data_IF_592199819265
#
_entry.id   IF_592199819265
#
_cell.length_a   1.000
_cell.length_b   1.000
_cell.length_c   1.000
_cell.angle_alpha   90.00
_cell.angle_beta   90.00
_cell.angle_gamma   90.00
#
_symmetry.space_group_name_H-M   'P 1'
#
loop_
_entity.id
_entity.type
_entity.pdbx_description
1 polymer ?
#
# COMPACT_ATOMS: atom_id res chain seq x y z
N UNK A 1 10.71 -4.79 -6.28
CA UNK A 1 11.35 -5.48 -6.54
C UNK A 1 10.56 -6.86 -5.72
N UNK A 2 10.70 -7.87 -6.65
CA UNK A 2 9.61 -8.91 -6.14
C UNK A 2 10.45 -10.13 -5.47
N UNK A 3 11.76 -9.33 -5.03
CA UNK A 3 12.94 -10.66 -4.62
C UNK A 3 12.93 -10.80 -2.93
N UNK A 4 12.45 -10.28 -2.53
CA UNK A 4 12.36 -10.31 -0.83
C UNK A 4 10.98 -10.54 0.31
N UNK A 5 9.73 -11.10 -1.01
CA UNK A 5 8.83 -10.99 -0.60
C UNK A 5 8.62 -13.01 -0.63
N UNK A 6 9.71 -13.42 -0.87
CA UNK A 6 9.60 -14.97 -0.67
C UNK A 6 10.25 -15.58 0.96
N UNK A 7 10.83 -15.20 1.45
CA UNK A 7 10.94 -15.64 2.81
C UNK A 7 9.62 -15.05 4.25
N UNK A 8 8.98 -14.38 3.77
CA UNK A 8 7.51 -13.29 4.46
C UNK A 8 6.81 -14.68 3.95
N UNK A 9 6.71 -15.63 2.45
CA UNK A 9 5.57 -16.44 2.12
C UNK A 9 6.00 -17.59 2.60
N UNK A 10 7.45 -18.48 2.84
CA UNK A 10 7.93 -19.19 3.49
C UNK A 10 7.47 -19.79 5.06
N UNK A 11 7.75 -18.56 5.53
CA UNK A 11 7.27 -18.68 7.38
C UNK A 11 5.16 -18.86 7.37
N UNK A 12 5.01 -18.56 6.45
CA UNK A 12 3.14 -18.94 6.64
C UNK A 12 2.39 -19.77 6.22
N UNK A 13 3.81 -20.82 5.43
CA UNK A 13 3.37 -22.09 4.70
C UNK A 13 3.24 -23.43 5.89
N UNK A 14 3.80 -23.21 6.77
CA UNK A 14 4.55 -24.20 7.32
C UNK A 14 3.46 -24.47 9.15
N UNK A 15 2.40 -23.65 9.37
CA UNK A 15 1.21 -23.70 10.69
C UNK A 15 1.63 -24.69 11.36
N UNK A 16 2.76 -24.46 12.01
CA UNK A 16 3.61 -25.03 13.17
C UNK A 16 4.27 -23.94 13.39
N UNK A 17 4.33 -23.34 15.11
CA UNK A 17 5.17 -22.92 15.57
C UNK A 17 3.56 -22.02 16.33
N UNK A 18 3.35 -21.85 17.86
CA UNK A 18 2.51 -21.02 18.55
C UNK A 18 3.52 -19.88 19.05
N UNK A 19 3.61 -18.63 17.77
CA UNK A 19 3.94 -17.48 17.35
C UNK A 19 2.86 -16.13 17.28
N UNK A 20 2.80 -14.96 17.51
CA UNK A 20 1.84 -14.18 17.28
C UNK A 20 0.92 -14.28 15.62
N UNK A 21 -0.33 -14.52 15.83
CA UNK A 21 -1.49 -14.66 15.19
C UNK A 21 -1.02 -13.55 14.13
N UNK A 22 -0.41 -13.57 13.13
CA UNK A 22 -0.55 -12.57 12.15
C UNK A 22 -2.11 -12.39 11.26
N UNK A 23 -2.29 -11.36 10.71
CA UNK A 23 -3.96 -11.90 9.92
C UNK A 23 -3.43 -10.75 8.75
N UNK A 24 -3.70 -11.10 7.55
CA UNK A 24 -3.85 -10.06 6.38
C UNK A 24 -4.96 -9.11 7.04
N UNK A 25 -4.40 -8.02 6.45
CA UNK A 25 -5.67 -6.65 5.92
C UNK A 25 -5.12 -6.20 4.68
N UNK A 26 -6.35 -5.48 4.33
CA UNK A 26 -5.99 -4.42 3.39
C UNK A 26 -6.41 -3.30 3.59
N UNK A 27 -5.43 -2.04 3.22
CA UNK A 27 -5.78 -0.70 3.70
C UNK A 27 -6.00 0.71 2.00
N UNK A 28 -7.16 1.25 2.11
CA UNK A 28 -7.03 1.71 1.34
C UNK A 28 -7.21 3.33 1.65
N UNK A 29 -6.95 4.16 0.47
CA UNK A 29 -6.62 5.73 0.55
C UNK A 29 -6.12 6.39 -0.24
N UNK A 30 -6.40 7.52 -0.38
CA UNK A 30 -5.82 8.50 -1.34
C UNK A 30 -4.82 9.49 -1.05
N UNK A 31 -4.04 9.62 -2.10
CA UNK A 31 -3.07 11.11 -1.89
C UNK A 31 -3.24 11.73 -2.13
N UNK A 32 -2.79 13.17 -1.84
CA UNK A 32 -2.99 14.45 -1.84
C UNK A 32 -3.74 14.83 -3.21
N UNK A 33 -3.73 14.28 -4.19
CA UNK A 33 -4.41 14.78 -5.45
C UNK A 33 -5.68 13.52 -5.71
N UNK A 34 -5.67 12.79 -5.30
CA UNK A 34 -7.23 11.82 -5.33
C UNK A 34 -6.33 10.90 -5.90
N UNK A 35 -4.81 10.57 -5.85
CA UNK A 35 -4.13 9.31 -5.90
C UNK A 35 -5.06 8.04 -5.38
N UNK A 36 -5.64 6.62 -5.85
CA UNK A 36 -5.83 5.56 -5.30
C UNK A 36 -4.85 4.80 -5.21
N UNK A 37 -4.89 4.67 -3.76
CA UNK A 37 -3.41 3.61 -3.13
C UNK A 37 -4.52 2.23 -2.35
N UNK A 38 -4.21 0.84 -2.50
CA UNK A 38 -4.83 -0.07 -2.22
C UNK A 38 -3.20 -0.82 -1.87
N UNK A 39 -3.34 -1.26 -0.89
CA UNK A 39 -2.31 -1.70 0.29
C UNK A 39 -2.48 -2.90 1.03
N UNK A 40 -1.58 -4.14 0.52
CA UNK A 40 -2.00 -5.70 1.24
C UNK A 40 -0.45 -5.10 2.44
N UNK A 41 -1.40 -6.13 3.61
CA UNK A 41 -0.43 -5.78 4.81
C UNK A 41 -0.55 -7.34 5.85
N UNK A 42 0.45 -7.75 6.42
CA UNK A 42 0.05 -8.64 6.96
C UNK A 42 1.10 -8.40 8.50
N UNK A 43 -0.02 -8.13 9.79
CA UNK A 43 0.39 -7.38 10.96
C UNK A 43 -0.54 -8.47 12.14
N UNK A 44 0.31 -8.95 12.79
CA UNK A 44 -0.24 -9.07 14.31
C UNK A 44 -1.05 -8.09 15.15
N UNK A 45 -0.70 -6.80 14.65
CA UNK A 45 -1.70 -5.57 15.29
C UNK A 45 -2.02 -4.92 14.35
N UNK A 46 -3.22 -4.93 13.96
CA UNK A 46 -3.99 -3.94 13.03
C UNK A 46 -4.25 -2.87 13.46
N UNK A 47 -4.18 -2.31 14.95
CA UNK A 47 -4.59 -1.13 15.33
C UNK A 47 -3.42 -0.19 15.38
N UNK A 48 -2.13 -0.61 15.34
CA UNK A 48 -1.11 -0.25 15.12
C UNK A 48 -0.63 0.00 14.01
N UNK A 49 -0.64 -1.00 12.77
CA UNK A 49 -0.29 -0.75 11.34
C UNK A 49 -1.76 0.37 10.62
N UNK A 50 -2.85 0.35 11.11
CA UNK A 50 -3.57 1.31 10.80
C UNK A 50 -3.36 2.75 11.02
N UNK A 51 -2.49 3.08 12.47
CA UNK A 51 -2.14 4.04 12.30
C UNK A 51 -1.18 4.44 11.72
N UNK A 52 -0.25 3.53 12.04
CA UNK A 52 1.61 4.31 11.18
C UNK A 52 1.17 4.15 9.76
N UNK A 53 0.16 3.33 8.83
CA UNK A 53 -0.26 3.71 7.61
C UNK A 53 -1.20 5.36 7.74
N UNK A 54 -2.03 5.30 8.56
CA UNK A 54 -2.82 6.77 8.48
C UNK A 54 -2.01 8.15 8.64
N UNK A 55 -1.10 7.56 9.35
CA UNK A 55 0.34 9.10 9.78
C UNK A 55 1.09 8.95 8.37
N UNK A 56 1.34 7.98 7.52
CA UNK A 56 2.11 8.00 6.44
C UNK A 56 1.21 8.79 5.50
N UNK A 57 0.15 8.45 4.87
CA UNK A 57 -0.41 9.33 4.30
C UNK A 57 -0.79 10.67 4.98
N UNK A 58 -1.52 11.26 6.23
CA UNK A 58 -1.34 12.25 6.32
C UNK A 58 -0.27 13.31 6.54
N UNK A 59 1.36 13.17 6.36
CA UNK A 59 2.30 13.37 6.29
C UNK A 59 2.38 14.17 5.17
N UNK A 60 2.07 12.76 3.99
CA UNK A 60 1.96 13.32 2.56
C UNK A 60 0.72 14.25 1.85
N UNK A 61 0.32 14.17 3.15
CA UNK A 61 -1.21 15.19 2.88
C UNK A 61 -2.15 14.36 2.06
N UNK A 62 -2.54 13.27 1.73
CA UNK A 62 -3.37 12.13 1.57
C UNK A 62 -4.38 11.73 2.62
N UNK A 63 -4.77 10.80 2.51
CA UNK A 63 -5.93 10.07 3.33
C UNK A 63 -6.16 8.46 3.16
N UNK A 64 -6.32 7.76 4.67
CA UNK A 64 -6.55 6.87 4.67
C UNK A 64 -8.30 7.05 4.47
N UNK A 65 -8.52 6.03 3.44
CA UNK A 65 -10.05 5.57 3.31
C UNK A 65 -10.65 4.46 3.92
N UNK A 66 -12.09 4.00 3.70
CA UNK A 66 -12.36 2.80 4.40
C UNK A 66 -12.48 1.96 3.58
N UNK A 67 -12.88 0.95 3.78
CA UNK A 67 -13.17 -0.45 3.27
C UNK A 67 -13.91 -0.26 2.34
N UNK A 68 -13.75 -0.69 0.74
CA UNK A 68 -14.05 -0.31 -0.54
C UNK A 68 -14.22 1.20 -1.18
N UNK A 69 -13.06 2.05 -0.67
CA UNK A 69 -12.71 2.97 -1.29
C UNK A 69 -12.46 3.22 -2.32
N UNK A 70 -11.19 2.55 -3.04
CA UNK A 70 -10.66 2.66 -3.66
C UNK A 70 -10.39 0.80 -4.38
N UNK A 71 -10.95 -0.13 -3.75
CA UNK A 71 -10.84 -1.56 -4.09
C UNK A 71 -11.47 -1.68 -5.54
N UNK A 72 -12.55 -1.17 -5.69
CA UNK A 72 -13.26 -0.98 -7.08
C UNK A 72 -12.37 -0.66 -8.12
N UNK A 73 -11.73 0.07 -8.16
CA UNK A 73 -10.09 0.39 -9.20
C UNK A 73 -9.53 -0.53 -9.20
N UNK A 74 -8.91 -2.02 -8.19
CA UNK A 74 -8.31 -2.75 -8.07
C UNK A 74 -8.19 -3.74 -8.60
N UNK A 75 -9.49 -4.09 -8.55
CA UNK A 75 -10.46 -5.41 -8.90
C UNK A 75 -10.91 -5.79 -10.38
N UNK A 76 -10.62 -7.02 -10.77
CA UNK A 76 -10.03 -7.99 -10.65
C UNK A 76 -8.50 -8.18 -10.20
N UNK A 77 -8.02 -7.46 -11.03
CA UNK A 77 -6.55 -7.19 -10.55
C UNK A 77 -5.94 -5.65 -10.28
N UNK A 78 -5.11 -6.00 -9.20
CA UNK A 78 -4.28 -5.18 -9.08
C UNK A 78 -3.55 -4.63 -9.20
N UNK A 79 -2.85 -5.20 -10.37
CA UNK A 79 -1.65 -4.85 -10.61
C UNK A 79 -2.56 -3.97 -12.48
N UNK A 80 -3.06 -4.15 -12.46
CA UNK A 80 -3.95 -3.56 -13.73
C UNK A 80 -5.49 -2.77 -13.55
N UNK A 81 -5.20 -1.95 -12.70
CA UNK A 81 -6.03 -0.67 -12.20
C UNK A 81 -6.95 -0.31 -13.57
N UNK A 82 -8.38 0.01 -13.27
CA UNK A 82 -9.07 0.45 -13.97
C UNK A 82 -9.28 1.43 -14.85
N UNK A 83 -8.66 2.31 -14.34
CA UNK A 83 -7.83 3.50 -15.21
C UNK A 83 -6.48 4.13 -14.18
N UNK A 84 -5.97 4.46 -14.72
CA UNK A 84 -4.79 5.37 -14.64
C UNK A 84 -4.30 7.00 -14.63
N UNK A 85 -4.18 7.96 -13.61
CA UNK A 85 -3.59 9.23 -13.91
C UNK A 85 -2.41 9.45 -14.09
N UNK A 86 -1.76 10.58 -15.13
CA UNK A 86 -0.82 10.84 -15.37
C UNK A 86 -0.45 11.83 -14.53
N UNK A 87 0.63 11.70 -14.09
CA UNK A 87 1.44 12.89 -13.15
C UNK A 87 2.69 13.40 -14.30
N UNK A 88 2.04 14.82 -14.57
CA UNK A 88 3.40 15.76 -15.02
C UNK A 88 4.26 16.55 -14.49
N UNK A 89 3.44 16.86 -12.87
CA UNK A 89 4.62 18.35 -12.12
C UNK A 89 5.29 17.24 -12.00
N UNK A 90 6.71 17.25 -12.01
CA UNK A 90 7.91 16.60 -11.70
C UNK A 90 8.01 16.66 -9.64
N UNK A 91 7.64 18.07 -9.43
CA UNK A 91 7.72 17.95 -8.19
C UNK A 91 6.80 17.20 -7.42
N UNK A 92 5.41 17.07 -7.91
CA UNK A 92 4.28 16.13 -7.38
C UNK A 92 4.29 15.03 -7.51
N UNK A 93 5.39 14.66 -8.81
CA UNK A 93 5.50 13.11 -8.45
C UNK A 93 6.50 12.51 -7.59
N UNK A 94 7.41 13.44 -7.38
CA UNK A 94 8.42 13.33 -6.33
C UNK A 94 7.88 13.30 -5.22
N UNK A 95 6.79 13.86 -4.50
CA UNK A 95 5.78 13.71 -3.29
C UNK A 95 5.32 12.41 -3.90
N UNK A 96 4.46 12.19 -4.12
CA UNK A 96 3.99 10.54 -4.46
C UNK A 96 4.65 9.68 -4.80
N UNK A 97 5.87 9.42 -4.98
CA UNK A 97 6.77 8.63 -4.79
C UNK A 97 7.51 8.70 -3.74
N UNK A 98 8.14 9.68 -2.52
CA UNK A 98 8.21 9.65 -1.76
C UNK A 98 7.19 9.11 -0.21
N UNK A 99 6.10 9.21 -0.98
CA UNK A 99 4.55 8.73 -0.39
C UNK A 99 4.79 7.30 -0.33
N UNK A 100 5.11 6.35 -1.59
CA UNK A 100 4.82 5.17 -2.36
C UNK A 100 5.87 4.59 -1.26
N UNK A 101 7.56 5.08 -1.36
CA UNK A 101 8.48 4.44 -0.80
C UNK A 101 7.71 4.12 1.01
N UNK A 102 7.58 5.61 1.86
CA UNK A 102 7.13 5.34 2.92
C UNK A 102 6.18 4.11 3.43
N UNK A 103 5.17 3.84 2.26
CA UNK A 103 4.41 2.90 2.21
C UNK A 103 5.34 1.41 2.38
N UNK A 104 6.06 1.01 1.37
CA UNK A 104 6.65 -0.07 1.09
C UNK A 104 7.58 -0.10 1.91
N UNK A 105 8.20 0.75 2.56
CA UNK A 105 9.41 0.28 3.45
C UNK A 105 8.89 0.01 4.47
N UNK A 106 7.42 0.40 5.44
CA UNK A 106 6.60 -0.81 6.50
C UNK A 106 6.34 -1.45 6.73
N UNK A 107 7.18 -2.32 7.86
CA UNK A 107 7.25 -3.37 8.01
C UNK A 107 6.20 -4.65 7.84
N UNK A 108 5.20 -3.97 8.26
CA UNK A 108 3.43 -4.52 7.83
C UNK A 108 2.94 -4.87 6.52
N UNK A 109 3.75 -4.00 5.81
CA UNK A 109 2.72 -3.67 4.37
C UNK A 109 3.81 -5.16 3.54
N UNK A 110 2.74 -5.51 2.39
CA UNK A 110 3.40 -6.43 1.45
C UNK A 110 3.77 -6.33 0.16
N UNK A 111 2.83 -5.36 -0.32
CA UNK A 111 2.55 -5.10 -1.63
C UNK A 111 1.69 -3.23 -1.57
N UNK A 112 2.26 -2.62 -2.57
CA UNK A 112 1.57 -1.45 -2.47
C UNK A 112 1.10 -1.19 -4.08
N UNK A 113 -0.68 -0.70 -4.52
CA UNK A 113 -1.01 -0.77 -5.72
C UNK A 113 -1.02 0.70 -6.00
N UNK A 114 -1.29 1.11 -6.86
CA UNK A 114 -1.41 2.90 -7.23
C UNK A 114 -2.28 2.45 -8.39
N UNK A 115 -3.14 3.76 -8.73
CA UNK A 115 -3.67 3.92 -9.89
C UNK A 115 -2.92 5.47 -10.91
N UNK A 116 -1.92 5.45 -10.44
CA UNK A 116 -0.98 7.03 -11.49
C UNK A 116 0.00 6.19 -11.94
N UNK A 117 0.67 7.20 -12.76
CA UNK A 117 1.94 7.13 -13.83
C UNK A 117 2.44 7.96 -13.29
N UNK A 118 4.17 7.98 -12.81
CA UNK A 118 4.81 8.77 -12.63
C UNK A 118 5.89 8.81 -14.48
N UNK A 119 6.44 10.47 -14.58
CA UNK A 119 7.16 10.54 -15.55
C UNK A 119 8.34 9.76 -15.44
N UNK A 120 8.97 9.58 -16.25
CA UNK A 120 10.39 8.62 -16.42
C UNK A 120 11.20 9.77 -16.45
N UNK A 121 12.18 9.84 -15.17
CA UNK A 121 12.84 10.42 -15.05
C UNK A 121 14.06 11.32 -16.22
#
# INVERSE_FOLDING_TARGET
MPKENIDKAIAKGSGQGGGDSYSEVTYEGFGPGGEAFYILALTDNKNRTVSEIRNIFSKAGGSLGGAGSTAYIFNPDPENPSYSMEIDDPKYASRLESLLEELDDHDDVQDVYVNFVLPEE
#
